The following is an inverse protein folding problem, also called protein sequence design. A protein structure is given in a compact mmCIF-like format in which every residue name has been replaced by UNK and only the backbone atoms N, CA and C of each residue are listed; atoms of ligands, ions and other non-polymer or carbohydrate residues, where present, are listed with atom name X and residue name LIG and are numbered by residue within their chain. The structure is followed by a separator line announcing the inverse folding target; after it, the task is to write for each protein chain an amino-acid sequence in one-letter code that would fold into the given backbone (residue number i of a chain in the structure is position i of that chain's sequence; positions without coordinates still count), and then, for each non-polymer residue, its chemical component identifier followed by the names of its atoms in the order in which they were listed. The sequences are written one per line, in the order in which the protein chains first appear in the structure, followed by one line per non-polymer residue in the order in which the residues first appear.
data_IF_309552107112
#
_entry.id   IF_309552107112
#
_cell.length_a   1.000
_cell.length_b   1.000
_cell.length_c   1.000
_cell.angle_alpha   90.00
_cell.angle_beta   90.00
_cell.angle_gamma   90.00
#
_symmetry.space_group_name_H-M   'P 1'
#
loop_
_entity.id
_entity.type
_entity.pdbx_description
1 polymer ?
#
# COMPACT_ATOMS: atom_id res chain seq x y z
N UNK A 1 30.31 49.46 -49.02
CA UNK A 1 29.41 49.05 -48.40
C UNK A 1 28.66 47.63 -48.26
N UNK A 2 28.92 46.22 -47.83
CA UNK A 2 28.07 45.50 -47.58
C UNK A 2 28.70 44.60 -46.40
N UNK A 3 28.39 44.60 -45.22
CA UNK A 3 28.56 43.97 -44.01
C UNK A 3 27.80 42.47 -44.54
N UNK A 4 28.46 41.11 -44.65
CA UNK A 4 27.78 39.74 -44.15
C UNK A 4 27.67 39.27 -43.04
N UNK A 5 26.60 39.55 -42.51
CA UNK A 5 26.57 39.29 -40.79
C UNK A 5 25.51 37.59 -40.95
N UNK A 6 26.12 36.87 -40.68
CA UNK A 6 25.99 35.22 -40.65
C UNK A 6 25.19 34.65 -39.10
N UNK A 7 23.85 34.47 -39.16
CA UNK A 7 23.31 34.01 -37.90
C UNK A 7 23.32 32.57 -38.28
N UNK A 8 24.08 32.09 -36.91
CA UNK A 8 24.56 30.81 -36.65
C UNK A 8 23.19 30.54 -35.60
N UNK A 9 22.45 29.92 -36.17
CA UNK A 9 20.85 29.14 -35.30
C UNK A 9 21.57 27.71 -34.64
N UNK A 10 21.96 28.31 -33.17
CA UNK A 10 22.04 27.55 -32.48
C UNK A 10 20.93 26.07 -31.45
N UNK A 11 20.56 24.95 -32.25
CA UNK A 11 19.69 24.21 -31.87
C UNK A 11 19.68 23.53 -30.13
N UNK A 12 19.86 24.53 -29.54
CA UNK A 12 19.99 23.71 -27.80
C UNK A 12 18.99 22.41 -27.43
N UNK A 13 19.77 21.31 -27.85
CA UNK A 13 18.48 19.85 -27.51
C UNK A 13 18.72 20.38 -25.97
N UNK A 14 17.79 20.49 -24.98
CA UNK A 14 17.42 20.11 -23.92
C UNK A 14 17.23 18.66 -23.60
N UNK A 15 18.00 17.74 -23.61
CA UNK A 15 17.90 16.68 -22.96
C UNK A 15 17.13 16.67 -21.51
N UNK A 16 16.22 16.21 -21.18
CA UNK A 16 15.41 15.98 -20.37
C UNK A 16 15.97 14.12 -20.15
N UNK A 17 16.77 14.60 -19.29
CA UNK A 17 17.55 13.37 -18.27
C UNK A 17 15.71 12.95 -17.52
N UNK A 18 15.59 11.82 -18.23
CA UNK A 18 14.25 11.48 -17.19
C UNK A 18 14.80 10.49 -16.01
N UNK A 19 15.14 11.33 -14.66
CA UNK A 19 15.80 10.28 -13.48
C UNK A 19 14.39 9.30 -13.80
N UNK A 20 14.96 7.83 -13.84
CA UNK A 20 14.21 6.62 -13.68
C UNK A 20 14.20 6.68 -12.11
N UNK A 21 13.26 6.70 -11.47
CA UNK A 21 13.36 6.52 -9.98
C UNK A 21 13.38 5.12 -9.83
N UNK A 22 14.45 4.23 -9.06
CA UNK A 22 13.98 2.89 -8.97
C UNK A 22 13.52 2.51 -7.88
N UNK A 23 12.02 2.37 -8.24
CA UNK A 23 10.48 1.88 -7.62
C UNK A 23 11.27 0.34 -6.96
N UNK A 24 11.33 0.12 -5.91
CA UNK A 24 11.55 -1.06 -5.43
C UNK A 24 10.42 -2.25 -5.47
N UNK A 25 9.97 -3.21 -5.07
CA UNK A 25 9.88 -4.12 -5.26
C UNK A 25 8.47 -4.26 -4.51
N UNK A 26 7.81 -3.27 -3.58
CA UNK A 26 6.48 -2.28 -2.94
C UNK A 26 6.20 -1.64 -3.66
N UNK A 27 6.71 -0.69 -4.74
CA UNK A 27 6.22 0.27 -5.61
C UNK A 27 4.83 0.46 -5.97
N UNK A 28 4.24 1.30 -5.90
CA UNK A 28 2.94 1.36 -6.33
C UNK A 28 1.74 0.93 -5.65
N UNK A 29 2.22 0.49 -4.54
CA UNK A 29 1.51 -0.57 -3.18
C UNK A 29 0.64 0.84 -2.35
N UNK A 30 -0.66 0.23 -1.94
CA UNK A 30 -1.37 1.41 -1.12
C UNK A 30 -1.76 0.63 0.53
N UNK A 31 -2.20 1.15 1.66
CA UNK A 31 -2.91 0.92 2.38
C UNK A 31 -4.04 1.37 1.79
N UNK A 32 -5.10 0.17 2.50
CA UNK A 32 -6.32 0.36 2.54
C UNK A 32 -7.04 -0.30 4.01
N UNK A 33 -8.02 0.06 4.30
CA UNK A 33 -8.59 -0.13 5.31
C UNK A 33 -9.94 -1.15 4.69
N UNK A 34 -10.31 -2.61 5.48
CA UNK A 34 -11.02 -3.27 5.03
C UNK A 34 -12.12 -4.01 6.50
N UNK A 35 -13.27 -3.89 6.52
CA UNK A 35 -14.03 -4.39 7.69
C UNK A 35 -15.03 -5.63 7.10
N UNK A 36 -14.82 -6.38 8.05
CA UNK A 36 -15.86 -7.95 7.89
C UNK A 36 -17.55 -7.52 8.92
N UNK A 37 -18.51 -7.42 8.71
CA UNK A 37 -19.53 -6.90 9.50
C UNK A 37 -19.86 -8.05 10.39
N UNK A 38 -19.39 -9.36 9.70
CA UNK A 38 -19.60 -10.87 10.65
C UNK A 38 -18.87 -10.95 11.71
N UNK A 39 -17.57 -9.90 11.44
CA UNK A 39 -16.45 -10.14 13.00
C UNK A 39 -16.73 -9.51 14.19
N UNK A 40 -17.18 -9.76 14.94
CA UNK A 40 -17.88 -8.94 16.30
C UNK A 40 -16.45 -9.24 17.16
N UNK A 41 -16.19 -7.71 17.26
CA UNK A 41 -14.82 -7.81 18.68
C UNK A 41 -15.29 -8.03 20.31
N UNK A 42 -14.91 -9.28 20.23
CA UNK A 42 -15.24 -9.65 22.23
C UNK A 42 -13.42 -9.66 22.27
N UNK A 43 -13.30 -9.77 23.89
CA UNK A 43 -11.66 -9.61 24.70
C UNK A 43 -11.99 -11.32 24.88
N UNK A 44 -11.91 -12.01 24.44
CA UNK A 44 -11.76 -13.66 24.78
C UNK A 44 -10.40 -13.86 23.46
N UNK A 45 -10.52 -13.20 22.37
CA UNK A 45 -10.01 -13.32 21.01
C UNK A 45 -8.31 -12.06 21.77
N UNK A 46 -7.08 -13.02 21.42
CA UNK A 46 -6.18 -11.94 21.28
C UNK A 46 -5.34 -10.83 20.34
N UNK A 47 -5.90 -11.53 19.47
CA UNK A 47 -5.86 -11.29 17.89
C UNK A 47 -6.80 -11.67 16.74
N UNK A 48 -6.88 -10.11 16.24
CA UNK A 48 -7.56 -10.86 14.75
C UNK A 48 -7.14 -10.72 13.44
N UNK A 49 -5.90 -11.10 13.33
CA UNK A 49 -5.24 -11.26 12.31
C UNK A 49 -5.30 -12.43 11.69
N UNK A 50 -5.70 -12.44 10.53
CA UNK A 50 -6.12 -13.59 9.50
C UNK A 50 -7.51 -13.54 9.62
N UNK A 51 -8.39 -13.31 10.21
CA UNK A 51 -9.99 -13.27 10.81
C UNK A 51 -10.81 -13.05 9.41
N UNK A 52 -9.88 -11.83 9.27
CA UNK A 52 -10.74 -10.91 7.95
C UNK A 52 -10.81 -11.62 6.59
N UNK A 53 -12.38 -12.61 6.05
CA UNK A 53 -12.30 -13.17 4.53
C UNK A 53 -11.64 -12.11 3.60
N UNK A 54 -10.45 -12.47 2.64
CA UNK A 54 -9.44 -11.58 1.84
C UNK A 54 -10.44 -11.32 0.51
N UNK A 55 -10.87 -9.85 0.52
CA UNK A 55 -12.19 -9.48 -0.36
C UNK A 55 -11.12 -9.80 -1.28
N UNK A 56 -12.62 -10.18 -2.82
CA UNK A 56 -12.04 -10.90 -3.64
C UNK A 56 -11.57 -10.17 -4.69
N UNK A 57 -11.21 -8.61 -4.16
CA UNK A 57 -10.17 -7.56 -4.71
C UNK A 57 -9.94 -6.87 -3.77
N UNK A 58 -8.97 -5.52 -4.44
CA UNK A 58 -9.33 -4.63 -3.08
C UNK A 58 -10.38 -3.64 -2.99
N UNK A 59 -11.28 -3.20 -4.44
CA UNK A 59 -12.59 -2.81 -4.93
C UNK A 59 -13.75 -3.40 -3.70
N UNK A 60 -13.48 -4.71 -3.92
CA UNK A 60 -14.43 -5.14 -2.84
C UNK A 60 -14.31 -5.40 -1.22
N UNK A 61 -13.40 -4.44 -0.33
CA UNK A 61 -12.95 -4.09 0.84
C UNK A 61 -14.42 -3.28 1.07
N UNK A 62 -14.82 -3.40 2.28
CA UNK A 62 -16.08 -2.96 3.35
C UNK A 62 -15.13 -1.44 3.80
N UNK A 63 -15.37 -0.35 3.26
CA UNK A 63 -15.38 1.09 3.86
C UNK A 63 -16.02 1.56 4.42
N UNK A 64 -17.36 1.16 5.17
CA UNK A 64 -18.09 1.87 5.70
C UNK A 64 -19.09 1.07 6.58
N UNK A 65 -19.37 1.64 7.58
CA UNK A 65 -19.83 0.56 8.94
C UNK A 65 -21.77 1.86 9.19
N UNK A 66 -22.19 1.52 9.82
CA UNK A 66 -23.12 1.97 10.95
C UNK A 66 -22.94 2.10 12.25
N UNK A 67 -22.79 3.06 13.10
CA UNK A 67 -22.51 3.08 14.07
C UNK A 67 -23.33 2.73 15.46
N UNK A 68 -22.78 2.83 16.15
CA UNK A 68 -22.96 1.49 17.78
C UNK A 68 -22.38 0.54 17.95
N UNK A 69 -22.26 0.01 16.30
CA UNK A 69 -21.84 -1.76 16.64
C UNK A 69 -20.52 -1.43 16.64
N UNK A 70 -19.98 -2.50 17.41
CA UNK A 70 -18.28 -3.25 17.92
C UNK A 70 -17.96 -3.96 17.06
N UNK A 71 -16.92 -3.52 15.65
CA UNK A 71 -16.68 -4.02 15.00
C UNK A 71 -15.41 -4.29 14.93
N UNK A 72 -14.59 -5.38 13.99
CA UNK A 72 -13.37 -5.24 13.69
C UNK A 72 -12.90 -5.07 11.97
N UNK A 73 -11.99 -4.22 12.03
CA UNK A 73 -11.52 -3.40 11.01
C UNK A 73 -9.82 -3.96 10.48
N UNK A 74 -9.47 -4.43 9.78
CA UNK A 74 -8.09 -4.36 9.00
C UNK A 74 -7.45 -2.85 8.38
N UNK A 75 -6.02 -3.04 8.73
CA UNK A 75 -5.51 -2.21 7.36
C UNK A 75 -4.59 -3.46 6.62
N UNK A 76 -4.54 -3.19 5.50
CA UNK A 76 -4.14 -4.46 4.70
C UNK A 76 -3.11 -3.25 3.53
N UNK A 77 -1.86 -4.10 3.46
CA UNK A 77 -1.36 -4.00 1.73
C UNK A 77 -1.91 -4.13 1.01
N UNK A 78 -2.04 -3.40 -0.37
CA UNK A 78 -2.88 -3.95 -1.21
C UNK A 78 -1.58 -3.36 -2.62
N UNK A 79 -1.21 -4.43 -3.25
CA UNK A 79 -0.20 -4.13 -4.45
C UNK A 79 -0.76 -4.69 -5.80
N UNK A 80 0.11 -3.59 -6.98
CA UNK A 80 -0.88 -3.75 -8.22
C UNK A 80 -1.09 -5.05 -8.78
N UNK A 81 -2.00 -5.47 -9.50
CA UNK A 81 -1.74 -7.13 -10.04
C UNK A 81 -0.75 -7.27 -11.39
N UNK A 82 -0.29 -8.64 -11.15
CA UNK A 82 1.57 -8.53 -11.40
C UNK A 82 2.81 -7.70 -10.75
N UNK A 83 2.40 -7.50 -9.70
CA UNK A 83 3.21 -7.20 -8.97
C UNK A 83 4.63 -8.30 -7.77
N UNK A 84 5.45 -8.29 -7.78
CA UNK A 84 5.88 -9.32 -7.01
C UNK A 84 6.76 -8.98 -5.60
N UNK A 85 5.43 -8.48 -4.62
CA UNK A 85 6.03 -7.96 -3.04
C UNK A 85 6.58 -8.67 -2.67
N UNK A 86 7.28 -7.82 -1.84
CA UNK A 86 8.62 -8.77 -0.85
C UNK A 86 8.75 -7.49 0.55
N UNK A 87 7.90 -7.34 0.62
CA UNK A 87 6.84 -6.49 2.01
C UNK A 87 7.61 -7.33 3.21
N UNK A 88 8.81 -6.70 4.02
CA UNK A 88 8.95 -7.13 5.19
C UNK A 88 9.07 -5.79 5.74
N UNK A 89 8.54 -4.83 5.88
CA UNK A 89 8.08 -3.75 6.89
C UNK A 89 7.30 -2.72 6.14
N UNK A 90 6.64 -2.27 7.09
CA UNK A 90 5.49 -0.81 6.81
C UNK A 90 5.58 -0.18 7.80
N UNK A 91 5.20 1.49 7.11
CA UNK A 91 5.30 1.77 8.18
C UNK A 91 4.46 3.08 7.91
N UNK A 92 3.57 3.48 9.21
CA UNK A 92 1.87 3.98 8.69
C UNK A 92 1.47 4.74 9.90
N UNK A 93 0.38 5.48 10.07
CA UNK A 93 -0.38 6.21 11.00
C UNK A 93 -1.46 6.32 10.95
N UNK A 94 -2.24 7.17 11.99
CA UNK A 94 -3.73 7.26 11.80
C UNK A 94 -4.24 8.79 12.47
N UNK A 95 -5.49 8.57 11.41
CA UNK A 95 -6.06 10.29 12.25
C UNK A 95 -7.71 10.15 11.99
N UNK A 96 -8.10 10.47 13.45
CA UNK A 96 -9.34 10.23 13.79
C UNK A 96 -10.07 11.23 14.83
N UNK A 97 -11.48 11.39 15.09
CA UNK A 97 -11.60 12.49 15.96
C UNK A 97 -12.22 11.41 17.53
N UNK A 98 -11.15 11.11 18.33
CA UNK A 98 -10.90 10.77 19.63
C UNK A 98 -12.22 10.94 20.60
N UNK A 99 -12.89 11.73 20.28
CA UNK A 99 -13.98 12.23 21.07
C UNK A 99 -14.84 11.34 20.14
N UNK A 100 -15.43 11.42 19.34
CA UNK A 100 -16.11 10.47 18.11
C UNK A 100 -15.91 8.96 18.09
N UNK A 101 -14.48 8.54 17.88
CA UNK A 101 -14.62 6.87 17.52
C UNK A 101 -13.92 6.77 18.89
N UNK A 102 -14.68 5.53 19.37
CA UNK A 102 -13.53 5.18 20.39
C UNK A 102 -13.00 3.17 20.13
N UNK A 103 -11.57 3.58 20.18
CA UNK A 103 -10.94 2.49 20.20
C UNK A 103 -10.88 1.03 21.12
N UNK A 104 -11.34 0.23 21.01
CA UNK A 104 -11.57 -0.59 21.93
C UNK A 104 -10.43 -2.48 22.16
N UNK A 105 -10.16 -2.15 20.98
CA UNK A 105 -8.66 -3.00 21.03
C UNK A 105 -8.02 -2.72 19.50
N UNK A 106 -6.59 -3.28 19.37
CA UNK A 106 -5.64 -3.31 18.10
C UNK A 106 -4.82 -3.84 18.31
N UNK A 107 -4.09 -4.82 17.30
CA UNK A 107 -2.36 -5.28 17.37
C UNK A 107 -1.73 -5.31 16.03
N UNK A 108 -1.02 -5.70 15.88
CA UNK A 108 0.08 -6.44 14.87
C UNK A 108 -0.05 -7.82 13.97
N UNK A 109 -0.29 -7.71 12.70
CA UNK A 109 -0.24 -8.48 12.26
C UNK A 109 0.98 -9.11 12.14
N UNK A 110 2.32 -8.43 12.12
CA UNK A 110 3.99 -9.08 11.96
C UNK A 110 4.19 -9.79 13.11
N UNK A 111 5.59 -9.50 12.97
CA UNK A 111 6.46 -10.48 13.88
C UNK A 111 6.53 -9.18 15.13
N UNK A 112 6.75 -8.08 14.72
CA UNK A 112 7.57 -7.02 15.41
C UNK A 112 6.98 -5.93 15.21
N UNK A 113 6.61 -4.98 16.43
CA UNK A 113 6.21 -3.79 16.50
C UNK A 113 7.03 -2.66 17.04
N UNK A 114 7.33 -1.50 16.13
CA UNK A 114 7.52 -0.17 16.64
C UNK A 114 6.75 0.83 16.64
N UNK A 115 5.95 0.74 17.66
CA UNK A 115 4.52 1.94 18.11
C UNK A 115 5.54 3.24 18.44
N UNK A 116 5.11 4.30 18.10
CA UNK A 116 4.90 5.69 18.82
C UNK A 116 4.80 5.84 20.43
N UNK A 117 4.72 6.60 21.02
CA UNK A 117 4.16 6.67 22.57
C UNK A 117 2.80 7.04 22.99
N UNK A 118 2.32 7.36 21.71
CA UNK A 118 0.94 7.93 21.97
C UNK A 118 0.17 6.99 21.26
N UNK A 119 0.69 5.77 20.58
CA UNK A 119 -0.18 4.74 19.38
C UNK A 119 -1.32 4.06 19.99
N UNK A 120 -2.54 4.03 19.86
CA UNK A 120 -2.88 3.96 18.68
C UNK A 120 -3.76 5.63 18.39
N UNK A 121 -2.93 6.27 19.06
CA UNK A 121 -4.35 7.43 19.30
C UNK A 121 -4.01 8.39 18.12
N UNK A 122 -4.96 9.67 18.09
CA UNK A 122 -5.08 10.29 16.21
C UNK A 122 -3.60 11.03 16.50
N UNK A 123 -3.02 10.94 15.37
CA UNK A 123 -1.75 11.66 14.85
C UNK A 123 -0.79 11.14 14.79
N UNK A 124 -0.90 9.79 15.68
CA UNK A 124 0.22 9.22 16.24
C UNK A 124 0.53 7.98 14.70
N UNK A 125 1.49 7.12 15.12
CA UNK A 125 1.92 6.06 14.01
C UNK A 125 2.71 4.87 14.32
N UNK A 126 3.12 3.89 14.07
CA UNK A 126 3.36 2.57 13.96
C UNK A 126 4.37 2.21 13.04
N UNK A 127 5.57 0.98 12.97
CA UNK A 127 6.03 0.59 12.45
C UNK A 127 5.59 -0.66 12.56
N UNK A 128 5.60 -1.52 11.56
CA UNK A 128 5.24 -2.96 11.64
C UNK A 128 6.33 -3.90 11.00
N UNK A 129 6.99 -5.13 11.29
CA UNK A 129 7.84 -5.90 10.49
C UNK A 129 7.68 -7.14 10.31
N UNK A 130 7.67 -7.79 8.97
CA UNK A 130 8.03 -9.50 9.29
C UNK A 130 9.33 -9.76 9.59
N UNK A 131 9.14 -11.07 9.54
CA UNK A 131 10.59 -12.05 9.80
C UNK A 131 10.84 -13.08 8.38
N UNK A 132 9.35 -13.03 7.87
CA UNK A 132 9.38 -13.69 6.60
C UNK A 132 8.95 -12.44 5.65
N UNK A 133 9.56 -11.94 4.64
CA UNK A 133 8.81 -11.33 3.25
C UNK A 133 7.53 -11.68 2.97
N UNK A 134 6.33 -10.82 3.18
CA UNK A 134 5.18 -10.93 2.62
C UNK A 134 4.97 -10.35 1.08
N UNK A 135 4.46 -11.68 0.23
CA UNK A 135 4.71 -11.51 -1.41
C UNK A 135 2.91 -12.16 -1.71
N UNK A 136 2.23 -11.95 -0.86
CA UNK A 136 1.05 -12.01 -1.43
C UNK A 136 0.41 -10.25 -2.07
N UNK A 137 -0.44 -10.42 -2.83
CA UNK A 137 -1.06 -8.84 -3.57
C UNK A 137 -2.12 -8.34 -2.40
N UNK A 138 -2.48 -8.83 -1.28
CA UNK A 138 -3.23 -8.14 -0.13
C UNK A 138 -2.52 -9.10 1.09
N UNK A 139 -1.95 -8.24 2.06
CA UNK A 139 -1.35 -8.35 3.21
C UNK A 139 -2.41 -7.99 4.14
N UNK A 140 -2.52 -8.50 5.31
CA UNK A 140 -2.60 -8.02 6.61
C UNK A 140 -1.42 -7.36 7.23
N UNK A 141 -1.91 -5.90 7.83
CA UNK A 141 -0.70 -5.47 8.53
C UNK A 141 -1.08 -4.82 10.06
N UNK A 142 -2.23 -4.68 10.23
CA UNK A 142 -2.79 -4.48 11.77
C UNK A 142 -4.19 -4.77 11.62
N UNK A 143 -4.30 -4.71 12.77
CA UNK A 143 -6.20 -4.55 13.25
C UNK A 143 -6.79 -3.27 14.40
N UNK A 144 -7.90 -3.60 14.39
CA UNK A 144 -8.69 -2.29 15.18
C UNK A 144 -9.68 -2.90 15.12
N UNK A 145 -10.48 -2.59 16.14
CA UNK A 145 -12.15 -2.96 17.21
C UNK A 145 -12.36 -1.53 17.57
N UNK A 146 -13.72 -0.89 17.62
CA UNK A 146 -13.94 0.30 17.72
C UNK A 146 -15.07 0.33 17.27
N UNK A 147 -16.12 1.69 17.86
CA UNK A 147 -17.13 2.22 16.99
C UNK A 147 -17.50 3.79 17.28
N UNK A 148 -18.17 4.06 16.20
CA UNK A 148 -18.61 5.56 16.53
C UNK A 148 -19.78 5.81 17.50
N UNK A 149 -19.52 6.90 18.50
CA UNK A 149 -20.42 6.58 19.78
C UNK A 149 -21.71 7.43 19.17
N UNK A 150 -21.31 8.28 18.28
CA UNK A 150 -22.29 9.89 17.95
C UNK A 150 -23.29 9.70 16.97
N UNK A 151 -22.43 8.72 15.93
CA UNK A 151 -23.36 8.58 14.78
C UNK A 151 -23.09 9.73 13.51
N UNK A 152 -22.07 10.65 14.06
CA UNK A 152 -21.71 11.64 13.06
C UNK A 152 -21.56 12.06 11.84
N UNK A 153 -20.99 11.09 11.33
CA UNK A 153 -20.42 10.85 10.02
C UNK A 153 -18.78 11.11 10.13
N UNK A 154 -17.86 10.39 11.02
CA UNK A 154 -17.22 10.60 11.08
C UNK A 154 -15.89 8.94 10.82
N UNK A 155 -14.59 9.12 10.09
CA UNK A 155 -13.85 8.62 8.97
C UNK A 155 -12.46 8.47 10.51
N UNK A 156 -12.34 7.13 10.05
CA UNK A 156 -10.91 6.61 10.62
C UNK A 156 -9.77 6.80 9.72
N UNK A 157 -8.76 7.66 9.89
CA UNK A 157 -8.54 7.70 8.28
C UNK A 157 -6.65 6.86 8.71
N UNK A 158 -6.00 6.34 7.27
CA UNK A 158 -5.00 6.21 7.68
C UNK A 158 -3.81 7.35 7.39
N UNK A 159 -2.61 7.50 8.12
CA UNK A 159 -2.04 9.18 7.45
C UNK A 159 -0.55 8.55 7.72
N UNK A 160 0.27 9.41 6.95
CA UNK A 160 1.54 9.55 6.87
C UNK A 160 1.86 9.36 8.84
N UNK A 161 3.48 8.09 8.72
CA UNK A 161 3.41 8.20 10.18
C UNK A 161 4.60 9.64 10.84
N UNK A 162 4.25 10.23 11.94
CA UNK A 162 5.14 11.67 11.89
C UNK A 162 6.08 12.33 12.10
N UNK A 163 7.12 10.77 12.00
CA UNK A 163 8.31 10.95 12.27
C UNK A 163 8.95 10.46 10.96
N UNK A 164 8.18 9.03 10.56
CA UNK A 164 8.92 8.44 8.82
C UNK A 164 7.69 8.42 7.62
N UNK A 165 6.58 9.34 7.55
CA UNK A 165 5.78 9.01 6.52
C UNK A 165 5.25 8.08 6.68
N UNK A 166 5.27 7.46 5.56
CA UNK A 166 3.99 6.06 4.66
C UNK A 166 5.03 5.30 3.75
N UNK A 167 5.83 4.99 4.36
CA UNK A 167 6.82 3.25 3.19
C UNK A 167 6.52 1.83 3.52
N UNK A 168 6.95 0.84 2.40
CA UNK A 168 6.97 -0.34 2.13
C UNK A 168 8.53 0.00 2.38
N UNK A 169 9.29 -1.34 3.46
CA UNK A 169 10.48 -1.67 2.98
C UNK A 169 10.46 -3.39 2.71
N UNK A 170 11.74 -3.54 1.88
CA UNK A 170 12.30 -4.75 1.33
C UNK A 170 12.97 -5.55 2.12
N UNK A 171 13.10 -6.67 2.00
CA UNK A 171 13.74 -7.37 2.76
C UNK A 171 15.90 -7.41 2.54
N UNK A 172 15.56 -6.61 1.03
CA UNK A 172 17.24 -6.08 1.10
C UNK A 172 17.93 -5.88 1.81
N UNK A 173 19.42 -5.54 2.27
CA UNK A 173 20.24 -5.19 2.92
C UNK A 173 21.29 -4.16 2.59
N UNK A 174 21.30 -2.75 2.59
CA UNK A 174 19.96 -2.16 3.38
C UNK A 174 18.83 -2.10 2.97
N UNK A 175 17.92 -2.17 2.89
CA UNK A 175 16.04 -2.40 2.67
C UNK A 175 16.10 -1.03 1.91
N UNK A 176 15.27 -1.58 0.24
CA UNK A 176 14.62 -0.36 -0.02
C UNK A 176 13.30 0.00 -0.10
N UNK A 177 13.27 1.41 0.06
CA UNK A 177 12.03 2.08 0.53
C UNK A 177 11.13 2.49 -0.32
N UNK A 178 10.08 1.81 -0.37
CA UNK A 178 8.83 2.65 -1.55
C UNK A 178 7.69 3.33 -0.21
N UNK A 179 7.41 4.66 -1.38
CA UNK A 179 6.43 5.58 -0.77
C UNK A 179 5.34 4.34 -1.42
N UNK A 180 4.59 4.62 -0.18
CA UNK A 180 3.13 3.97 -0.25
C UNK A 180 2.12 5.48 -1.64
N UNK A 181 2.00 4.34 -2.14
CA UNK A 181 0.68 5.35 -2.99
C UNK A 181 -0.51 5.71 -2.94
N UNK A 182 -1.34 5.74 -1.66
CA UNK A 182 -2.17 5.82 -1.47
C UNK A 182 -2.80 5.50 0.18
N UNK A 183 -3.67 6.16 1.15
CA UNK A 183 -3.79 5.78 1.94
C UNK A 183 -5.37 5.68 2.22
N UNK A 184 -5.92 4.53 2.87
CA UNK A 184 -7.44 4.77 2.77
C UNK A 184 -8.13 4.99 4.24
N UNK A 185 -9.43 4.76 4.27
CA UNK A 185 -10.09 5.29 5.26
C UNK A 185 -11.35 4.06 5.50
N UNK A 186 -11.99 3.95 7.14
CA UNK A 186 -12.83 3.95 7.51
C UNK A 186 -13.88 4.56 7.77
N UNK A 187 -15.37 4.89 6.73
CA UNK A 187 -16.21 5.75 7.34
C UNK A 187 -17.16 5.13 8.23
N UNK A 188 -18.06 6.24 8.84
CA UNK A 188 -19.24 5.83 9.64
C UNK A 188 -19.94 5.90 9.48
N UNK A 189 -21.53 5.74 9.47
CA UNK A 189 -22.82 6.22 9.23
C UNK A 189 -23.38 6.92 7.97
N UNK A 190 -23.27 8.33 7.80
CA UNK A 190 -23.70 8.47 6.46
C UNK A 190 -22.29 9.04 5.78
N UNK A 191 -20.78 8.72 6.56
CA UNK A 191 -19.69 9.67 5.56
C UNK A 191 -19.35 8.31 5.36
N UNK A 192 -19.03 8.11 3.93
CA UNK A 192 -18.38 6.82 3.96
C UNK A 192 -17.04 6.83 3.44
N UNK A 193 -16.19 5.42 3.76
CA UNK A 193 -14.69 5.65 3.92
C UNK A 193 -13.53 5.76 2.20
N UNK A 194 -12.24 5.80 2.09
CA UNK A 194 -11.93 6.07 1.32
C UNK A 194 -11.44 4.86 0.68
N UNK A 195 -11.69 4.26 -0.86
CA UNK A 195 -10.49 2.91 -0.85
C UNK A 195 -9.50 3.74 -2.10
N UNK A 196 -8.28 3.59 -1.96
CA UNK A 196 -7.10 3.62 -2.88
C UNK A 196 -7.11 2.15 -3.40
N UNK A 197 -7.48 2.25 -3.92
CA UNK A 197 -6.80 0.63 -4.77
C UNK A 197 -5.93 1.00 -6.12
N UNK A 198 -4.83 0.02 -5.75
CA UNK A 198 -3.75 0.14 -6.67
C UNK A 198 -4.15 0.59 -8.41
N UNK A 199 -3.68 1.08 -8.91
CA UNK A 199 -4.48 1.68 -10.68
C UNK A 199 -4.30 0.54 -11.24
N UNK A 200 -5.49 -0.65 -11.25
CA UNK A 200 -5.74 -1.32 -12.53
C UNK A 200 -4.49 -0.98 -13.96
N UNK A 201 -3.85 -1.51 -14.04
CA UNK A 201 -3.41 -0.99 -14.83
C UNK A 201 -1.91 0.08 -15.16
N UNK A 202 -1.59 0.31 -13.72
CA UNK A 202 -0.32 1.12 -13.95
C UNK A 202 0.73 0.14 -13.26
N UNK A 203 1.00 -0.45 -14.40
CA UNK A 203 1.63 -1.45 -14.89
C UNK A 203 3.45 -0.87 -15.25
N UNK A 204 3.63 0.44 -13.98
CA UNK A 204 4.94 0.52 -13.27
C UNK A 204 5.46 -0.36 -12.23
N UNK A 205 5.46 -1.82 -12.43
CA UNK A 205 5.80 -2.38 -12.03
C UNK A 205 7.78 -2.77 -12.97
N UNK A 206 8.25 -2.68 -12.10
CA UNK A 206 9.77 -3.14 -12.70
C UNK A 206 10.00 -4.81 -12.65
N UNK A 207 9.92 -5.07 -14.18
CA UNK A 207 10.58 -6.54 -14.10
C UNK A 207 12.11 -7.07 -13.67
N UNK A 208 11.57 -7.29 -12.75
CA UNK A 208 13.34 -7.87 -11.93
C UNK A 208 14.03 -9.47 -12.67
N UNK A 209 15.21 -9.02 -13.36
CA UNK A 209 16.00 -10.28 -13.97
C UNK A 209 16.58 -10.70 -12.52
N UNK A 210 17.28 -12.17 -13.21
CA UNK A 210 18.19 -12.59 -12.37
C UNK A 210 19.52 -12.34 -12.06
N UNK A 211 19.92 -11.58 -12.89
CA UNK A 211 20.87 -10.54 -12.57
C UNK A 211 20.64 -9.45 -11.56
N UNK A 212 19.70 -9.22 -11.10
CA UNK A 212 19.45 -8.19 -9.93
C UNK A 212 18.99 -6.75 -10.89
N UNK A 213 18.99 -6.73 -11.47
CA UNK A 213 18.12 -5.64 -12.41
C UNK A 213 16.76 -5.43 -12.68
N UNK A 214 15.94 -4.57 -12.27
CA UNK A 214 14.78 -4.29 -12.72
C UNK A 214 14.07 -3.16 -13.38
N UNK A 215 13.98 -3.45 -14.79
CA UNK A 215 12.84 -2.60 -15.49
C UNK A 215 11.36 -2.36 -15.31
N UNK A 216 11.13 -1.23 -15.76
CA UNK A 216 9.73 -0.54 -15.44
C UNK A 216 9.42 -0.93 -17.23
N UNK A 217 8.76 -1.60 -17.24
CA UNK A 217 8.01 -2.01 -18.35
C UNK A 217 6.26 -1.67 -18.36
N UNK A 218 6.18 -0.88 -19.73
CA UNK A 218 5.08 -0.32 -20.09
C UNK A 218 4.30 -1.57 -20.72
N UNK A 219 2.95 -1.18 -20.35
CA UNK A 219 1.70 -2.27 -20.67
C UNK A 219 1.73 -2.37 -22.24
N UNK A 220 2.24 -1.30 -23.17
CA UNK A 220 2.07 -1.91 -24.87
C UNK A 220 3.15 -2.59 -24.91
N UNK A 221 3.65 -3.16 -24.55
CA UNK A 221 5.35 -3.91 -25.50
C UNK A 221 4.73 -5.54 -24.81
N UNK A 222 3.54 -5.95 -24.30
CA UNK A 222 3.34 -7.32 -23.94
C UNK A 222 3.41 -7.83 -24.66
N UNK A 223 2.71 -7.57 -25.71
CA UNK A 223 2.11 -8.16 -26.96
C UNK A 223 3.19 -8.84 -28.10
N UNK A 224 4.71 -8.22 -27.74
CA UNK A 224 5.58 -8.09 -28.17
C UNK A 224 6.85 -8.89 -28.25
N UNK A 225 6.92 -9.49 -26.59
CA UNK A 225 8.42 -9.75 -25.95
C UNK A 225 7.97 -11.25 -25.44
N UNK A 226 7.13 -11.69 -26.20
CA UNK A 226 6.69 -13.65 -26.10
C UNK A 226 6.87 -14.12 -27.93
N UNK A 227 7.75 -12.95 -28.47
CA UNK A 227 8.46 -13.43 -29.82
C UNK A 227 9.62 -12.64 -30.13
N UNK A 228 10.65 -13.09 -29.11
CA UNK A 228 12.19 -13.24 -29.50
C UNK A 228 12.01 -14.77 -30.41
N UNK A 229 13.04 -14.97 -31.04
CA UNK A 229 12.82 -15.92 -31.57
C UNK A 229 13.28 -17.49 -30.48
N UNK A 230 14.25 -17.26 -29.90
CA UNK A 230 14.87 -17.69 -29.02
C UNK A 230 14.42 -18.48 -27.55
N UNK A 231 13.99 -19.42 -27.92
CA UNK A 231 13.41 -20.90 -27.21
C UNK A 231 13.94 -20.31 -25.79
N UNK A 232 12.63 -20.88 -24.53
CA UNK A 232 12.96 -21.07 -23.63
C UNK A 232 11.29 -21.99 -23.22
N UNK A 233 11.80 -23.18 -23.37
CA UNK A 233 10.60 -24.50 -23.06
C UNK A 233 10.50 -24.35 -22.16
N UNK A 234 9.24 -24.39 -21.75
CA UNK A 234 8.22 -24.84 -20.32
C UNK A 234 7.90 -26.15 -20.58
N UNK A 235 8.58 -26.38 -19.27
CA UNK A 235 8.15 -27.67 -18.87
C UNK A 235 7.41 -27.83 -17.91
N UNK A 236 6.07 -28.00 -18.35
CA UNK A 236 4.92 -28.40 -17.71
C UNK A 236 5.23 -29.64 -16.74
N UNK A 237 5.04 -29.96 -15.59
CA UNK A 237 5.00 -31.43 -14.94
C UNK A 237 3.60 -31.14 -14.31
N UNK A 238 2.96 -32.44 -14.89
CA UNK A 238 1.84 -32.82 -14.29
C UNK A 238 1.60 -33.08 -13.02
#
# INVERSE_FOLDING_TARGET
MKKLLGFLSGVMCLGLAANVASAGPNAGGTLIVHGDPSVVYTTDIDSYCGFAPLPAGCESAVTNYPFFDKFVWWVKAAFPEGASPRLSGVVFGVEYDDSQIFLLGWGPCGDFELADGSWPGPGSGTAVTFQNPQTSQLVDLYWFAGYDYYGNGVSFDLAPNPSQGAKFADDSVPSILDDIAGLGSLGFASNPGTLPCPAAGAREGACCFEDGSCQVLRSAARSSAAQSPNSVSYVAFG
#
